data_IF_233821832936
#
_entry.id   IF_233821832936
#
_cell.length_a   1.000
_cell.length_b   1.000
_cell.length_c   1.000
_cell.angle_alpha   90.00
_cell.angle_beta   90.00
_cell.angle_gamma   90.00
#
_symmetry.space_group_name_H-M   'P 1'
#
loop_
_entity.id
_entity.type
_entity.pdbx_description
1 polymer ?
#
# COMPACT_ATOMS: atom_id res chain seq x y z
N UNK A 1 -52.41 -46.45 -79.15
CA UNK A 1 -52.62 -47.98 -79.39
C UNK A 1 -51.67 -48.93 -78.51
N UNK A 2 -52.26 -48.89 -77.20
CA UNK A 2 -51.82 -50.05 -76.39
C UNK A 2 -51.07 -49.16 -74.79
N UNK A 3 -51.70 -48.77 -74.11
CA UNK A 3 -52.08 -49.99 -72.76
C UNK A 3 -51.36 -50.62 -72.23
N UNK A 4 -51.14 -50.03 -70.62
CA UNK A 4 -50.57 -51.09 -69.64
C UNK A 4 -50.29 -50.65 -68.43
N UNK A 5 -51.43 -50.49 -68.05
CA UNK A 5 -51.37 -50.62 -66.15
C UNK A 5 -50.67 -50.68 -65.08
N UNK A 6 -50.92 -50.03 -64.31
CA UNK A 6 -50.97 -50.39 -62.76
C UNK A 6 -50.14 -50.91 -61.89
N UNK A 7 -49.61 -50.47 -61.11
CA UNK A 7 -49.40 -51.24 -60.06
C UNK A 7 -49.70 -50.02 -58.97
N UNK A 8 -50.03 -49.81 -57.83
CA UNK A 8 -50.12 -49.10 -56.56
C UNK A 8 -49.00 -49.59 -55.26
N UNK A 9 -48.36 -48.99 -54.74
CA UNK A 9 -47.60 -49.65 -54.01
C UNK A 9 -47.55 -48.58 -53.05
N UNK A 10 -48.47 -48.65 -52.00
CA UNK A 10 -47.94 -47.64 -50.67
C UNK A 10 -47.03 -48.03 -49.82
N UNK A 11 -46.04 -47.47 -49.07
CA UNK A 11 -45.34 -47.37 -48.26
C UNK A 11 -45.29 -46.21 -47.32
N UNK A 12 -45.87 -46.71 -46.14
CA UNK A 12 -45.84 -45.96 -44.79
C UNK A 12 -44.48 -45.15 -44.60
N UNK A 13 -43.82 -44.34 -44.54
CA UNK A 13 -43.05 -44.10 -43.83
C UNK A 13 -43.44 -43.28 -42.57
N UNK A 14 -43.01 -43.65 -41.82
CA UNK A 14 -42.93 -43.68 -40.60
C UNK A 14 -42.25 -42.18 -40.02
N UNK A 15 -42.93 -41.01 -39.53
CA UNK A 15 -42.39 -39.58 -39.27
C UNK A 15 -41.26 -39.61 -38.43
N UNK A 16 -40.37 -39.60 -38.28
CA UNK A 16 -39.91 -39.15 -37.09
C UNK A 16 -39.75 -37.71 -36.54
N UNK A 17 -40.62 -37.99 -35.19
CA UNK A 17 -40.49 -36.11 -34.77
C UNK A 17 -39.41 -35.97 -34.39
N UNK A 18 -38.68 -35.46 -34.69
CA UNK A 18 -37.02 -34.75 -33.77
C UNK A 18 -37.39 -33.98 -33.22
N UNK A 19 -37.66 -33.99 -31.79
CA UNK A 19 -37.54 -32.70 -30.68
C UNK A 19 -36.17 -32.41 -30.71
N UNK A 20 -36.50 -30.93 -31.33
CA UNK A 20 -35.25 -30.20 -30.87
C UNK A 20 -34.98 -29.43 -29.12
N UNK A 21 -34.33 -30.18 -28.48
CA UNK A 21 -33.74 -29.56 -26.97
C UNK A 21 -32.98 -27.95 -27.63
N UNK A 22 -33.71 -26.94 -27.82
CA UNK A 22 -33.20 -25.97 -27.42
C UNK A 22 -32.23 -25.77 -26.27
N UNK A 23 -31.31 -25.98 -26.27
CA UNK A 23 -30.59 -25.50 -24.36
C UNK A 23 -29.94 -23.71 -25.27
N UNK A 24 -30.80 -23.80 -24.24
CA UNK A 24 -30.78 -21.77 -23.95
C UNK A 24 -29.71 -21.89 -22.64
N UNK A 25 -28.13 -21.17 -23.58
CA UNK A 25 -27.20 -21.36 -22.50
C UNK A 25 -27.79 -19.76 -21.63
N UNK A 26 -28.26 -19.78 -20.93
CA UNK A 26 -28.58 -18.40 -20.05
C UNK A 26 -26.99 -18.04 -19.85
N UNK A 27 -25.96 -17.12 -20.47
CA UNK A 27 -24.95 -16.46 -20.03
C UNK A 27 -24.67 -15.55 -18.66
N UNK A 28 -25.12 -16.03 -17.80
CA UNK A 28 -24.62 -15.58 -16.85
C UNK A 28 -23.38 -14.39 -16.95
N UNK A 29 -23.86 -13.47 -17.66
CA UNK A 29 -23.20 -12.05 -17.33
C UNK A 29 -23.26 -11.48 -16.30
N UNK A 30 -21.61 -12.07 -14.97
CA UNK A 30 -21.66 -11.21 -14.08
C UNK A 30 -21.20 -9.93 -14.54
N UNK A 31 -22.19 -8.92 -14.07
CA UNK A 31 -21.52 -7.69 -14.23
C UNK A 31 -20.36 -7.13 -13.10
N UNK A 32 -19.25 -7.55 -13.76
CA UNK A 32 -18.10 -7.18 -13.21
C UNK A 32 -17.61 -5.70 -13.61
N UNK A 33 -18.30 -5.01 -12.01
CA UNK A 33 -18.12 -3.85 -12.09
C UNK A 33 -17.18 -3.38 -13.03
N UNK A 34 -16.92 -2.48 -13.77
CA UNK A 34 -15.84 -1.87 -14.88
C UNK A 34 -14.96 -1.30 -13.65
N UNK A 35 -13.98 -1.60 -13.79
CA UNK A 35 -12.32 -0.86 -12.81
C UNK A 35 -12.30 0.23 -13.76
N UNK A 36 -11.97 1.43 -13.24
CA UNK A 36 -11.36 2.58 -13.84
C UNK A 36 -9.82 2.23 -13.90
N UNK A 37 -8.90 2.56 -14.65
CA UNK A 37 -7.53 2.94 -14.39
C UNK A 37 -7.23 3.95 -14.97
N UNK A 38 -6.34 4.04 -14.36
CA UNK A 38 -5.82 5.95 -14.36
C UNK A 38 -3.72 5.29 -14.54
N UNK A 39 -3.68 6.11 -15.51
CA UNK A 39 -2.32 5.95 -16.12
C UNK A 39 -1.85 6.92 -16.60
N UNK A 40 -0.50 7.77 -16.01
CA UNK A 40 -0.09 9.24 -16.02
C UNK A 40 1.29 9.28 -15.82
N UNK A 41 2.13 10.23 -16.64
CA UNK A 41 3.33 10.16 -16.36
C UNK A 41 3.40 12.00 -16.11
N UNK A 42 3.99 12.66 -15.07
CA UNK A 42 4.79 13.96 -14.90
C UNK A 42 5.77 13.86 -14.39
N UNK A 43 6.68 15.02 -15.36
CA UNK A 43 8.31 15.15 -15.34
C UNK A 43 8.55 15.40 -14.19
N UNK A 44 9.76 14.44 -13.71
CA UNK A 44 10.40 15.42 -12.26
C UNK A 44 11.82 15.68 -11.94
N UNK A 45 11.60 16.94 -10.80
CA UNK A 45 13.33 17.26 -10.82
C UNK A 45 13.86 16.72 -9.53
N UNK A 46 14.73 17.04 -9.71
CA UNK A 46 15.76 16.35 -8.04
C UNK A 46 14.51 17.03 -7.50
N UNK A 47 14.41 15.81 -6.06
CA UNK A 47 13.96 16.12 -4.78
C UNK A 47 12.32 16.75 -4.70
N UNK A 48 11.76 15.94 -6.08
CA UNK A 48 10.42 16.18 -6.26
C UNK A 48 9.61 16.05 -4.58
N UNK A 49 8.37 16.47 -4.54
CA UNK A 49 7.85 15.68 -3.18
C UNK A 49 6.59 15.21 -4.08
N UNK A 50 6.20 14.36 -3.28
CA UNK A 50 4.70 13.24 -3.89
C UNK A 50 4.13 13.36 -2.31
N UNK A 51 2.81 14.24 -2.37
CA UNK A 51 1.75 14.03 -1.41
C UNK A 51 0.72 13.02 -1.67
N UNK A 52 -0.09 12.33 -1.52
CA UNK A 52 -1.04 10.83 -1.68
C UNK A 52 -2.02 10.83 -0.45
N UNK A 53 -3.20 11.38 -0.57
CA UNK A 53 -3.84 11.10 0.32
C UNK A 53 -5.13 10.43 -0.03
N UNK A 54 -5.21 9.34 0.16
CA UNK A 54 -6.25 8.39 -0.06
C UNK A 54 -7.03 8.03 0.95
N UNK A 55 -8.50 7.38 0.39
CA UNK A 55 -9.46 6.42 1.29
C UNK A 55 -9.22 5.58 1.95
N UNK A 56 -9.74 4.39 0.74
CA UNK A 56 -9.31 3.21 1.03
C UNK A 56 -8.44 2.51 -0.07
N UNK A 57 -7.93 1.51 0.20
CA UNK A 57 -7.33 0.82 -1.07
C UNK A 57 -5.82 0.68 -0.51
N UNK A 58 -4.48 0.43 -1.28
CA UNK A 58 -2.89 0.55 -1.28
C UNK A 58 -2.51 1.73 -1.82
N UNK A 59 -1.28 1.60 -1.25
CA UNK A 59 -0.43 2.76 -1.89
C UNK A 59 1.20 1.98 -1.85
N UNK A 60 1.31 2.02 -3.01
CA UNK A 60 3.04 1.56 -3.27
C UNK A 60 3.49 2.38 -3.90
N UNK A 61 4.84 2.45 -3.35
CA UNK A 61 5.94 4.19 -4.22
C UNK A 61 7.35 2.90 -4.35
N UNK A 62 7.71 2.78 -5.15
CA UNK A 62 8.90 2.39 -5.48
C UNK A 62 9.69 3.27 -6.37
N UNK A 63 10.99 3.31 -6.03
CA UNK A 63 12.20 4.27 -7.18
C UNK A 63 12.29 3.42 -8.02
N UNK A 64 12.46 4.16 -9.11
CA UNK A 64 13.72 4.27 -10.06
C UNK A 64 14.19 4.82 -11.17
N UNK A 65 15.04 4.78 -11.96
CA UNK A 65 16.19 5.40 -12.76
C UNK A 65 15.86 6.62 -13.39
N UNK A 66 14.87 7.42 -13.24
CA UNK A 66 13.87 7.92 -14.51
C UNK A 66 13.98 9.10 -14.03
N UNK A 67 14.24 10.60 -14.41
CA UNK A 67 13.50 11.62 -14.01
C UNK A 67 11.83 12.22 -14.63
N UNK A 68 11.14 11.02 -14.06
CA UNK A 68 9.75 11.10 -14.36
C UNK A 68 9.10 10.69 -12.83
N UNK A 69 7.61 10.78 -12.94
CA UNK A 69 6.79 9.53 -11.98
C UNK A 69 5.64 9.56 -13.04
N UNK A 70 5.90 8.31 -12.72
CA UNK A 70 4.39 7.28 -12.87
C UNK A 70 3.47 7.15 -12.47
N UNK A 71 2.14 7.52 -12.40
CA UNK A 71 1.28 7.43 -11.49
C UNK A 71 0.12 6.37 -12.24
N UNK A 72 -0.02 5.34 -11.46
CA UNK A 72 -1.31 4.35 -11.83
C UNK A 72 -2.30 4.09 -10.67
N UNK A 73 -3.23 4.02 -11.37
CA UNK A 73 -4.70 3.70 -10.39
C UNK A 73 -5.26 3.00 -10.98
N UNK A 74 -5.91 1.82 -9.61
CA UNK A 74 -7.35 0.91 -10.27
C UNK A 74 -7.97 1.26 -9.01
N UNK A 75 -9.28 1.78 -9.51
CA UNK A 75 -10.52 2.49 -9.12
C UNK A 75 -11.54 1.47 -9.14
N UNK A 76 -11.61 1.00 -8.05
CA UNK A 76 -13.40 0.37 -7.73
C UNK A 76 -14.75 1.02 -8.12
N UNK A 77 -14.43 2.14 -7.44
CA UNK A 77 -15.90 2.66 -7.57
C UNK A 77 -16.25 3.82 -8.44
N UNK A 78 -17.06 4.32 -9.23
CA UNK A 78 -17.08 5.10 -10.30
C UNK A 78 -17.40 6.99 -9.60
N UNK A 79 -17.61 6.40 -7.51
CA UNK A 79 -18.11 7.47 -6.82
C UNK A 79 -16.85 8.32 -6.22
N UNK A 80 -15.30 7.92 -6.71
CA UNK A 80 -14.11 7.91 -6.77
C UNK A 80 -13.75 8.73 -7.94
N UNK A 81 -13.24 10.05 -7.04
CA UNK A 81 -12.44 11.30 -8.04
C UNK A 81 -11.07 10.98 -7.70
N UNK A 82 -10.09 10.66 -8.44
CA UNK A 82 -8.83 10.84 -8.02
C UNK A 82 -8.22 12.12 -8.77
N UNK A 83 -7.68 13.27 -8.13
CA UNK A 83 -7.11 14.03 -8.91
C UNK A 83 -5.82 14.71 -8.46
N UNK A 84 -5.11 14.30 -9.39
CA UNK A 84 -4.11 14.61 -9.36
C UNK A 84 -3.31 15.47 -9.88
N UNK A 85 -2.14 16.71 -9.28
CA UNK A 85 -2.05 18.19 -9.28
C UNK A 85 -0.75 18.39 -9.63
N UNK A 86 0.30 18.41 -10.31
CA UNK A 86 1.46 19.26 -10.53
C UNK A 86 1.36 20.52 -10.62
N UNK A 87 2.03 21.00 -9.05
CA UNK A 87 2.06 22.42 -8.91
C UNK A 87 3.34 22.81 -8.54
N UNK A 88 4.54 22.92 -9.42
CA UNK A 88 5.85 23.40 -9.47
C UNK A 88 6.11 22.16 -9.34
N UNK A 89 7.03 21.69 -8.76
CA UNK A 89 8.09 20.61 -8.16
C UNK A 89 6.79 18.90 -7.48
N UNK A 90 6.03 19.82 -7.24
CA UNK A 90 5.05 18.92 -6.37
C UNK A 90 4.05 17.89 -6.94
N UNK A 91 3.90 16.80 -6.56
CA UNK A 91 2.65 15.95 -7.22
C UNK A 91 2.15 15.77 -6.13
N UNK A 92 0.63 16.32 -6.09
CA UNK A 92 -0.74 16.34 -5.15
C UNK A 92 -1.57 15.33 -5.61
N UNK A 93 -1.85 14.34 -4.81
CA UNK A 93 -2.60 13.20 -5.62
C UNK A 93 -3.88 13.19 -4.40
N UNK A 94 -5.24 13.86 -4.38
CA UNK A 94 -6.09 13.96 -3.68
C UNK A 94 -7.41 12.57 -4.17
N UNK A 95 -7.92 12.23 -2.88
CA UNK A 95 -9.04 11.25 -3.31
C UNK A 95 -10.21 12.08 -2.75
N UNK A 96 -11.14 12.06 -3.34
CA UNK A 96 -12.15 12.63 -2.70
C UNK A 96 -13.62 11.82 -3.17
N UNK A 97 -14.91 11.83 -2.27
CA UNK A 97 -15.86 11.49 -3.13
C UNK A 97 -16.86 12.49 -4.04
N UNK A 98 -17.26 11.90 -5.12
CA UNK A 98 -18.04 12.67 -5.52
C UNK A 98 -19.36 13.12 -4.56
N UNK A 99 -19.59 14.53 -4.49
CA UNK A 99 -20.73 15.33 -4.01
C UNK A 99 -21.89 15.33 -3.29
N UNK A 100 -22.51 13.81 -4.51
CA UNK A 100 -23.41 13.28 -4.50
C UNK A 100 -23.98 12.02 -3.72
N UNK A 101 -23.50 12.42 -2.19
CA UNK A 101 -23.56 11.63 -1.25
C UNK A 101 -24.21 10.27 -0.76
N UNK A 102 -23.95 9.49 -2.49
CA UNK A 102 -24.67 8.02 -1.76
C UNK A 102 -23.48 6.99 -2.32
N UNK A 103 -22.53 7.03 -2.37
CA UNK A 103 -21.87 6.02 -2.65
C UNK A 103 -20.53 5.69 -1.74
N UNK A 104 -20.39 4.41 -1.89
CA UNK A 104 -19.23 3.87 -1.33
C UNK A 104 -17.86 4.80 -2.73
N UNK A 105 -16.58 5.09 -1.04
CA UNK A 105 -15.60 5.21 -2.96
C UNK A 105 -14.85 3.88 -3.33
N UNK A 106 -14.81 2.68 -2.37
CA UNK A 106 -14.42 1.91 -2.93
C UNK A 106 -12.98 2.20 -2.34
N UNK A 107 -12.18 0.57 -2.76
CA UNK A 107 -10.83 0.91 -3.12
C UNK A 107 -10.33 1.14 -3.81
N UNK A 108 -9.01 2.12 -3.78
CA UNK A 108 -8.41 2.70 -4.46
C UNK A 108 -6.42 2.32 -4.50
N UNK A 109 -6.28 1.29 -5.50
CA UNK A 109 -5.08 0.85 -5.11
C UNK A 109 -4.45 1.54 -6.69
N UNK A 110 -3.03 2.53 -5.66
CA UNK A 110 -1.88 3.41 -6.32
C UNK A 110 -1.06 2.39 -6.71
N UNK A 111 -0.02 2.55 -8.11
CA UNK A 111 1.15 2.34 -7.94
C UNK A 111 2.02 3.44 -8.52
N UNK A 112 2.44 3.71 -7.74
CA UNK A 112 4.04 5.15 -8.07
C UNK A 112 5.45 4.63 -8.61
N UNK A 113 5.64 4.99 -9.18
CA UNK A 113 7.01 5.07 -9.81
C UNK A 113 7.88 6.18 -9.97
N UNK A 114 8.60 7.09 -8.74
CA UNK A 114 9.38 7.66 -8.63
C UNK A 114 11.08 8.03 -8.60
N UNK A 115 11.12 9.16 -8.85
CA UNK A 115 12.93 9.64 -8.36
C UNK A 115 13.59 8.47 -6.89
N UNK A 116 14.31 7.99 -7.17
CA UNK A 116 14.98 7.67 -5.49
C UNK A 116 14.87 8.93 -5.00
N UNK A 117 15.52 9.99 -4.96
CA UNK A 117 15.54 11.06 -3.90
C UNK A 117 14.19 12.16 -3.95
N UNK A 118 13.27 11.51 -4.35
CA UNK A 118 11.79 12.23 -3.62
C UNK A 118 11.28 12.11 -2.34
N UNK A 119 11.04 13.13 -2.35
CA UNK A 119 10.39 13.41 -0.69
C UNK A 119 9.13 12.65 -0.98
N UNK A 120 8.36 11.30 0.33
CA UNK A 120 7.43 10.69 0.62
C UNK A 120 6.63 11.10 1.33
N UNK A 121 5.17 11.87 1.22
CA UNK A 121 4.23 12.09 2.19
C UNK A 121 2.84 11.37 2.03
N UNK A 122 2.30 10.10 2.63
CA UNK A 122 1.54 9.63 2.04
C UNK A 122 0.66 9.17 3.44
N UNK A 123 -0.55 9.06 3.02
CA UNK A 123 -1.78 8.85 4.11
C UNK A 123 -2.91 8.37 3.22
N UNK A 124 -3.40 7.43 3.84
CA UNK A 124 -4.70 6.34 3.61
C UNK A 124 -5.67 6.15 5.23
N UNK A 125 -6.86 6.49 5.19
CA UNK A 125 -7.13 6.36 6.25
C UNK A 125 -7.66 4.46 6.37
N UNK A 126 -7.99 3.94 5.11
CA UNK A 126 -7.67 1.61 5.52
C UNK A 126 -6.77 1.74 4.05
N UNK A 127 -6.55 0.36 4.09
CA UNK A 127 -5.08 -0.19 3.62
C UNK A 127 -3.85 -0.07 3.84
N UNK A 128 -2.75 -0.75 3.15
CA UNK A 128 -1.16 -0.39 3.70
C UNK A 128 -0.69 0.53 2.61
N UNK A 129 0.52 0.92 3.10
CA UNK A 129 1.37 1.74 2.47
C UNK A 129 2.74 0.97 2.53
N UNK A 130 2.75 0.63 1.49
CA UNK A 130 4.70 0.20 0.55
C UNK A 130 5.59 1.30 -0.21
N UNK A 131 6.47 1.42 0.71
CA UNK A 131 7.49 2.22 0.24
C UNK A 131 8.71 2.07 -0.37
N UNK A 132 9.31 1.69 -0.70
CA UNK A 132 10.81 1.12 -1.55
C UNK A 132 11.81 1.84 -2.19
N UNK A 133 12.97 1.48 -1.61
CA UNK A 133 14.06 1.90 -2.39
C UNK A 133 14.40 3.97 -2.36
N UNK A 134 13.94 4.35 -1.09
CA UNK A 134 14.03 5.98 -1.41
C UNK A 134 15.41 6.58 -0.36
N UNK A 135 15.86 7.35 -0.93
CA UNK A 135 16.89 8.18 -0.51
C UNK A 135 16.53 9.37 -0.38
N UNK A 136 16.21 10.37 0.71
CA UNK A 136 15.42 11.63 0.45
C UNK A 136 15.57 12.27 1.81
N UNK A 137 15.14 13.75 2.17
CA UNK A 137 15.06 13.98 2.78
C UNK A 137 13.75 13.89 3.78
N UNK A 138 12.90 13.49 3.68
CA UNK A 138 11.46 12.89 4.51
C UNK A 138 10.87 11.29 3.68
N UNK A 139 10.74 10.82 4.38
CA UNK A 139 9.44 9.90 4.46
C UNK A 139 8.34 9.63 4.95
N UNK A 140 7.00 9.94 5.04
CA UNK A 140 6.47 10.03 5.64
C UNK A 140 4.97 9.02 5.14
N UNK A 141 4.03 8.06 6.11
CA UNK A 141 3.63 6.89 6.14
C UNK A 141 2.61 7.07 7.01
N UNK A 142 0.86 7.17 7.05
CA UNK A 142 -0.02 7.71 7.73
C UNK A 142 -1.12 6.95 6.91
N UNK A 143 -1.57 5.80 8.33
CA UNK A 143 -2.80 5.19 7.97
C UNK A 143 -3.80 5.04 9.54
N UNK A 144 -4.56 6.35 9.41
CA UNK A 144 -5.43 6.99 10.07
C UNK A 144 -6.69 6.27 10.64
N UNK A 145 -6.89 4.53 10.48
CA UNK A 145 -7.69 3.40 10.59
C UNK A 145 -7.13 2.32 10.95
N UNK A 146 -7.13 1.70 9.62
CA UNK A 146 -6.23 0.11 9.76
C UNK A 146 -5.71 -0.35 8.34
N UNK A 147 -4.16 -0.52 8.26
CA UNK A 147 -3.64 -1.04 7.40
C UNK A 147 -1.90 -1.04 7.87
N UNK A 148 -1.51 -1.87 7.53
CA UNK A 148 0.18 -2.03 7.69
C UNK A 148 0.84 -1.03 6.36
N UNK A 149 2.18 -0.40 7.71
CA UNK A 149 3.07 -0.23 6.86
C UNK A 149 4.42 -0.73 6.60
N UNK A 150 5.03 -0.75 5.23
CA UNK A 150 6.19 -1.31 4.89
C UNK A 150 6.97 -0.27 4.19
N UNK A 151 8.33 0.24 4.85
CA UNK A 151 9.24 0.71 4.54
C UNK A 151 10.61 -0.39 4.37
N UNK A 152 10.94 -0.31 3.27
CA UNK A 152 12.21 -1.33 2.74
C UNK A 152 13.50 -0.50 2.07
N UNK A 153 14.43 -0.45 2.96
CA UNK A 153 16.07 0.15 2.22
C UNK A 153 15.53 1.06 1.71
N UNK A 154 14.72 2.11 3.32
CA UNK A 154 15.01 3.17 3.24
C UNK A 154 16.40 3.95 3.82
N UNK A 155 16.80 5.31 3.12
CA UNK A 155 17.70 6.32 3.38
C UNK A 155 17.17 7.53 3.41
N UNK A 156 16.25 8.36 4.54
CA UNK A 156 15.89 9.39 4.81
C UNK A 156 16.75 10.10 6.37
N UNK A 157 16.62 10.89 5.87
CA UNK A 157 16.89 12.22 7.80
C UNK A 157 15.76 12.49 8.32
N UNK A 158 14.39 12.42 7.90
CA UNK A 158 13.12 11.84 7.93
C UNK A 158 12.39 11.22 8.15
N UNK A 159 12.08 10.17 9.08
CA UNK A 159 11.20 8.88 8.87
C UNK A 159 9.69 9.24 10.07
N UNK A 160 8.96 9.14 9.15
CA UNK A 160 7.57 9.21 9.89
C UNK A 160 6.18 7.97 9.79
N UNK A 161 6.61 7.00 10.25
CA UNK A 161 5.22 5.89 9.96
C UNK A 161 4.18 5.94 11.28
N UNK A 162 3.06 6.14 10.82
CA UNK A 162 1.99 6.08 12.06
C UNK A 162 0.71 5.25 11.83
N UNK A 163 0.44 4.31 12.46
CA UNK A 163 -0.86 3.93 12.05
C UNK A 163 -1.97 3.29 13.50
N UNK A 164 -3.10 3.33 13.31
CA UNK A 164 -3.84 2.80 14.59
C UNK A 164 -3.83 1.58 14.52
N UNK A 165 -3.81 1.00 13.67
CA UNK A 165 -4.29 -0.88 13.78
C UNK A 165 -3.20 -1.31 12.45
N UNK A 166 -2.39 -2.00 12.54
CA UNK A 166 -1.76 -2.91 11.53
C UNK A 166 -0.28 -2.90 12.12
N UNK A 167 0.51 -3.10 11.37
CA UNK A 167 1.90 -3.50 11.67
C UNK A 167 2.60 -2.01 10.97
N UNK A 168 3.96 -1.76 11.52
CA UNK A 168 4.80 -1.05 10.81
C UNK A 168 5.89 -1.66 10.97
N UNK A 169 6.47 -2.61 9.44
CA UNK A 169 7.94 -2.78 9.26
C UNK A 169 8.97 -1.58 8.36
N UNK A 170 9.78 -1.33 9.07
CA UNK A 170 11.02 -0.47 8.74
C UNK A 170 12.47 -1.42 8.55
N UNK A 171 13.14 -1.09 7.49
CA UNK A 171 13.94 -1.38 7.19
C UNK A 171 15.01 -0.42 6.56
N UNK A 172 16.16 -0.07 6.63
CA UNK A 172 16.78 1.39 6.36
C UNK A 172 18.16 1.57 7.61
N UNK A 173 18.29 2.66 7.14
CA UNK A 173 20.16 3.31 7.69
C UNK A 173 19.37 4.30 8.53
N UNK A 174 19.40 4.34 9.53
CA UNK A 174 20.20 5.89 10.40
C UNK A 174 20.55 6.67 10.01
N UNK A 175 20.55 7.84 9.37
CA UNK A 175 21.36 9.31 8.95
C UNK A 175 21.56 9.79 9.78
N UNK A 176 22.63 10.27 10.06
CA UNK A 176 23.53 10.88 11.00
C UNK A 176 22.76 12.34 11.40
N UNK A 177 22.23 13.11 12.91
CA UNK A 177 21.18 13.88 12.37
C UNK A 177 19.76 13.34 12.08
N UNK A 178 19.39 12.35 12.02
CA UNK A 178 18.26 12.06 11.44
C UNK A 178 17.39 11.75 12.55
N UNK A 179 15.63 12.30 12.03
CA UNK A 179 14.53 11.88 13.12
C UNK A 179 13.98 10.65 12.96
N UNK A 180 13.48 9.64 13.60
CA UNK A 180 12.83 8.73 13.21
C UNK A 180 11.64 8.46 14.39
N UNK A 181 10.12 8.51 13.47
CA UNK A 181 9.43 8.16 14.60
C UNK A 181 8.36 7.17 13.76
N UNK A 182 8.42 6.27 14.73
CA UNK A 182 7.51 5.08 14.42
C UNK A 182 6.37 5.18 15.72
N UNK A 183 4.91 4.99 15.13
CA UNK A 183 3.85 4.61 16.46
C UNK A 183 2.70 3.97 15.69
N UNK A 184 2.47 2.67 16.45
CA UNK A 184 1.11 2.28 16.57
C UNK A 184 0.72 2.07 17.41
N UNK A 185 -0.60 1.82 17.83
CA UNK A 185 -1.79 1.78 18.44
C UNK A 185 -2.23 -0.14 18.73
N UNK A 186 -2.25 -0.48 17.59
CA UNK A 186 -2.25 -1.73 17.50
C UNK A 186 -1.59 -2.82 16.42
N UNK A 187 -1.00 -3.30 17.05
CA UNK A 187 0.06 -4.23 16.00
C UNK A 187 1.69 -4.04 16.33
N UNK A 188 2.43 -4.76 16.21
CA UNK A 188 4.05 -4.68 15.81
C UNK A 188 4.43 -3.64 14.95
N UNK A 189 5.88 -3.12 15.66
CA UNK A 189 6.64 -2.60 15.57
C UNK A 189 8.05 -3.05 15.29
N UNK A 190 7.99 -3.35 13.80
CA UNK A 190 10.06 -3.88 13.54
C UNK A 190 10.68 -3.28 12.69
N UNK A 191 11.93 -3.13 13.69
CA UNK A 191 12.76 -1.93 12.70
C UNK A 191 14.44 -2.65 12.72
N UNK A 192 14.67 -2.88 11.42
CA UNK A 192 15.68 -3.84 10.81
C UNK A 192 16.58 -2.54 10.28
N UNK A 193 18.15 -2.83 10.91
CA UNK A 193 19.09 -1.49 11.10
C UNK A 193 20.53 -2.28 11.24
N UNK A 194 21.43 -1.47 10.13
CA UNK A 194 22.70 -1.87 10.06
C UNK A 194 22.73 -2.03 11.65
N UNK A 195 24.01 -3.21 12.12
CA UNK A 195 24.58 -3.70 13.29
C UNK A 195 25.24 -2.10 13.77
N UNK A 196 26.16 -1.56 12.91
CA UNK A 196 26.51 -0.28 13.35
C UNK A 196 26.47 0.50 13.23
N UNK A 197 24.94 1.04 13.60
CA UNK A 197 24.04 2.01 13.73
C UNK A 197 23.62 2.68 15.26
N UNK A 198 24.34 4.30 14.94
CA UNK A 198 24.02 4.84 16.22
C UNK A 198 23.28 5.76 16.11
N UNK A 199 22.78 5.83 17.76
CA UNK A 199 21.24 6.52 17.36
C UNK A 199 20.63 6.43 18.89
N UNK A 200 19.94 7.76 19.73
CA UNK A 200 19.68 7.54 20.71
C UNK A 200 18.32 7.06 20.79
N UNK A 201 17.75 6.30 21.42
CA UNK A 201 16.73 5.64 21.58
C UNK A 201 15.49 6.07 22.20
N UNK A 202 14.08 6.58 22.60
CA UNK A 202 13.15 6.34 23.22
C UNK A 202 12.60 5.58 22.75
N UNK A 203 11.85 4.73 23.43
CA UNK A 203 10.90 3.06 23.42
C UNK A 203 9.67 3.78 24.15
N UNK A 204 8.45 3.40 24.10
CA UNK A 204 7.65 3.08 25.39
C UNK A 204 6.64 2.31 24.70
N UNK A 205 6.15 1.15 25.77
CA UNK A 205 4.65 0.07 25.17
C UNK A 205 4.25 -0.25 26.32
N UNK A 206 2.77 -0.04 26.19
CA UNK A 206 1.66 -0.51 27.64
C UNK A 206 1.77 -1.51 27.54
N UNK A 207 2.20 -2.59 26.50
CA UNK A 207 2.29 -4.06 26.83
C UNK A 207 3.33 -4.68 27.29
N UNK A 208 4.51 -3.93 27.66
CA UNK A 208 5.58 -3.92 28.43
C UNK A 208 6.86 -5.07 27.17
N UNK A 209 6.61 -5.12 26.10
CA UNK A 209 7.20 -6.03 24.85
C UNK A 209 8.26 -5.30 24.24
N UNK A 210 9.20 -4.86 24.65
CA UNK A 210 10.02 -4.14 23.73
C UNK A 210 11.61 -4.87 23.80
N UNK A 211 11.73 -5.58 22.60
CA UNK A 211 12.83 -6.36 22.48
C UNK A 211 14.01 -5.32 21.39
N UNK A 212 15.28 -5.22 22.31
CA UNK A 212 16.30 -4.50 21.13
C UNK A 212 17.52 -5.37 20.86
N UNK A 213 17.48 -6.98 21.14
CA UNK A 213 17.90 -7.70 21.00
C UNK A 213 19.60 -7.51 20.85
N UNK A 214 20.14 -7.69 19.66
CA UNK A 214 21.38 -7.09 19.41
C UNK A 214 22.15 -5.48 19.75
N UNK A 215 21.24 -5.10 19.65
CA UNK A 215 21.49 -3.43 20.06
C UNK A 215 20.94 -2.98 21.71
N UNK A 216 21.19 -4.10 22.65
CA UNK A 216 21.15 -3.61 23.86
C UNK A 216 22.18 -4.12 24.79
N UNK A 217 22.30 -2.62 25.53
CA UNK A 217 24.08 -2.64 26.09
C UNK A 217 23.45 -1.76 27.64
N UNK A 218 24.13 -1.64 28.11
CA UNK A 218 24.18 -1.34 29.72
C UNK A 218 24.12 0.38 29.75
N UNK A 219 23.86 1.11 28.50
CA UNK A 219 23.55 2.11 28.78
C UNK A 219 21.82 2.85 28.61
N UNK A 220 21.38 1.58 28.40
CA UNK A 220 19.73 1.53 28.59
C UNK A 220 19.50 1.74 29.70
N UNK A 221 18.36 2.88 30.21
CA UNK A 221 17.67 2.61 31.24
C UNK A 221 15.81 2.12 31.37
N UNK A 222 15.55 1.18 31.80
CA UNK A 222 14.08 0.93 31.65
C UNK A 222 13.28 1.43 32.95
N UNK A 223 11.98 1.52 32.59
CA UNK A 223 11.34 1.84 33.49
C UNK A 223 10.20 1.31 33.24
N UNK A 224 9.74 0.49 34.44
CA UNK A 224 8.36 -0.60 34.25
C UNK A 224 8.45 -2.22 33.53
N UNK A 225 9.87 -1.61 32.74
CA UNK A 225 9.16 -2.77 31.35
C UNK A 225 8.51 -1.92 30.46
N UNK A 226 8.16 -0.64 30.41
CA UNK A 226 7.49 -0.17 29.80
C UNK A 226 8.13 1.07 28.65
N UNK A 227 8.98 1.95 29.37
CA UNK A 227 9.93 2.56 28.24
C UNK A 227 11.18 2.53 28.84
N UNK A 228 11.81 2.38 27.78
CA UNK A 228 13.07 2.19 27.46
C UNK A 228 14.36 3.44 26.88
N UNK A 229 15.17 3.57 27.48
CA UNK A 229 15.63 5.32 27.06
C UNK A 229 17.51 4.89 26.80
N UNK A 230 17.84 5.23 25.86
CA UNK A 230 19.08 5.31 25.63
C UNK A 230 20.04 5.16 24.71
N UNK A 231 21.01 5.21 24.63
CA UNK A 231 22.48 5.69 22.85
C UNK A 231 22.64 4.22 22.67
N UNK A 232 22.70 3.99 21.38
CA UNK A 232 23.21 2.89 20.86
C UNK A 232 24.84 4.00 19.81
N UNK A 233 25.75 3.21 20.19
CA UNK A 233 26.76 4.21 19.81
C UNK A 233 26.86 5.52 20.18
N UNK A 234 27.54 6.58 19.20
CA UNK A 234 27.50 7.99 19.89
C UNK A 234 25.69 8.30 20.27
N UNK A 235 24.88 8.08 19.95
CA UNK A 235 23.68 8.32 19.66
C UNK A 235 23.53 9.50 18.79
N UNK A 236 23.74 9.83 17.71
CA UNK A 236 23.92 10.36 16.63
C UNK A 236 22.35 10.64 16.08
N UNK A 237 21.89 10.08 15.74
CA UNK A 237 20.04 10.35 15.17
C UNK A 237 19.25 9.71 16.47
N UNK A 238 18.06 10.68 16.55
CA UNK A 238 17.28 10.87 17.17
C UNK A 238 15.98 9.38 16.96
N UNK A 239 15.63 8.39 17.66
CA UNK A 239 14.80 7.37 17.75
C UNK A 239 13.60 7.27 18.90
N UNK A 240 12.31 7.06 17.55
CA UNK A 240 10.73 7.68 19.04
C UNK A 240 10.01 6.47 18.49
N UNK A 241 10.15 5.36 18.81
CA UNK A 241 8.99 4.33 19.39
C UNK A 241 7.93 3.98 20.07
N UNK A 242 6.46 4.42 19.83
CA UNK A 242 5.71 4.42 20.82
C UNK A 242 4.38 3.27 20.43
N UNK A 243 4.43 2.40 21.14
CA UNK A 243 3.15 1.10 20.79
C UNK A 243 2.23 1.10 21.91
N UNK A 244 0.79 1.08 21.74
CA UNK A 244 0.27 1.11 22.92
C UNK A 244 0.04 -0.48 23.54
N UNK A 245 0.01 -1.23 21.81
CA UNK A 245 -0.77 -3.17 21.87
C UNK A 245 -0.10 -3.18 21.01
N UNK A 246 0.74 -4.38 21.34
CA UNK A 246 1.94 -5.30 20.37
C UNK A 246 3.50 -4.85 20.94
N UNK A 247 4.13 -5.23 20.31
CA UNK A 247 5.66 -5.59 20.21
C UNK A 247 6.16 -4.43 19.89
N UNK A 248 7.39 -3.88 20.13
CA UNK A 248 8.52 -2.69 19.47
C UNK A 248 9.76 -4.32 19.49
N UNK A 249 10.16 -4.02 18.06
CA UNK A 249 11.51 -5.00 18.18
C UNK A 249 12.59 -4.83 17.18
N UNK A 250 13.64 -4.48 17.46
CA UNK A 250 15.00 -4.08 16.79
C UNK A 250 16.00 -5.68 15.99
N UNK A 251 15.74 -5.53 15.00
CA UNK A 251 16.61 -6.50 13.95
C UNK A 251 17.70 -6.06 13.43
N UNK A 252 18.72 -6.97 13.56
CA UNK A 252 20.10 -6.40 12.69
C UNK A 252 19.97 -7.15 11.53
N UNK A 253 20.24 -5.52 10.18
CA UNK A 253 20.19 -5.99 8.72
C UNK A 253 21.42 -7.05 8.79
#
# INVERSE_FOLDING_TARGET
MNIGFLTRRSSLRAGSVTVGLLLTLMSLSSTAGAQQKLSKRYPAAKNVRIELRNISGTIVVESWNKDEIRLSATIESKHALVLPRQIDQNLVINVMSDNRGKGDVGDINFKLQVPVNSIIDLETKRGNISVANIRSDLVRAHVSLEGDIELTNINASNVVAQNVTGNIFFEGEFSLGGNYEFKSNKGDITIRIPGNSNFRLVAASSARKIALNDFWNKNFKTQDGRRVVGDVGDGRSSVSVTNFSGQITFLRK
#
